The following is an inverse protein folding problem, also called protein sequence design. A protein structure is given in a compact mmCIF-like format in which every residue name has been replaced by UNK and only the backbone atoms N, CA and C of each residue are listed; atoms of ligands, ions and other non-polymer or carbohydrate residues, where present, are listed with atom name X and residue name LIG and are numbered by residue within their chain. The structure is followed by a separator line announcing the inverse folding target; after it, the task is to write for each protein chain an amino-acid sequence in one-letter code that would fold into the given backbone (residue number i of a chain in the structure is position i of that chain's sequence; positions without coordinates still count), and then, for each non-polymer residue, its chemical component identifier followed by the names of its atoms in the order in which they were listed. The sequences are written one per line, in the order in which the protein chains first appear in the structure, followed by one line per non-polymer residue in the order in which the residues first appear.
data_IF_440057857913
#
_entry.id   IF_440057857913
#
_cell.length_a   1.000
_cell.length_b   1.000
_cell.length_c   1.000
_cell.angle_alpha   90.00
_cell.angle_beta   90.00
_cell.angle_gamma   90.00
#
_symmetry.space_group_name_H-M   'P 1'
#
loop_
_entity.id
_entity.type
_entity.pdbx_description
1 polymer ?
#
# COMPACT_ATOMS: atom_id res chain seq x y z
N UNK A 1 13.48 21.85 7.31
CA UNK A 1 13.09 22.33 5.89
C UNK A 1 13.92 21.65 5.12
N UNK A 2 14.93 21.01 4.66
CA UNK A 2 15.23 20.10 3.94
C UNK A 2 14.10 18.90 3.70
N UNK A 3 14.29 18.48 4.64
CA UNK A 3 12.96 17.32 5.14
C UNK A 3 12.29 17.72 3.91
N UNK A 4 11.43 18.31 4.93
CA UNK A 4 10.10 18.65 3.85
C UNK A 4 10.08 19.24 2.41
N UNK A 5 11.16 19.60 2.42
CA UNK A 5 11.21 20.17 0.34
C UNK A 5 11.72 19.26 -0.45
N UNK A 6 12.44 18.09 0.34
CA UNK A 6 12.55 16.74 -0.39
C UNK A 6 11.28 16.08 -0.69
N UNK A 7 10.74 15.79 0.70
CA UNK A 7 9.08 15.03 0.46
C UNK A 7 8.28 16.17 -0.66
N UNK A 8 7.99 17.21 -0.81
CA UNK A 8 7.24 17.82 -1.48
C UNK A 8 7.46 17.53 -3.06
N UNK A 9 9.03 17.52 -3.29
CA UNK A 9 9.34 17.51 -4.27
C UNK A 9 9.01 16.06 -4.78
N UNK A 10 9.34 14.96 -4.15
CA UNK A 10 8.77 13.42 -3.99
C UNK A 10 7.07 13.14 -4.51
N UNK A 11 6.08 14.00 -4.07
CA UNK A 11 4.90 13.98 -4.32
C UNK A 11 4.27 14.32 -5.20
N UNK A 12 5.30 15.39 -6.00
CA UNK A 12 4.73 15.86 -7.63
C UNK A 12 4.82 15.41 -8.75
N UNK A 13 4.51 14.52 -9.11
CA UNK A 13 4.58 13.31 -9.96
C UNK A 13 3.40 12.56 -9.63
N UNK A 14 2.91 11.87 -10.45
CA UNK A 14 1.59 11.38 -10.62
C UNK A 14 1.56 10.21 -9.90
N UNK A 15 2.45 9.04 -10.46
CA UNK A 15 2.61 7.63 -9.83
C UNK A 15 2.67 7.70 -8.48
N UNK A 16 3.61 8.81 -7.61
CA UNK A 16 3.65 8.57 -6.27
C UNK A 16 2.54 9.45 -5.77
N UNK A 17 1.43 9.89 -6.34
CA UNK A 17 0.42 10.34 -5.53
C UNK A 17 -0.88 9.25 -5.37
N UNK A 18 -0.21 8.68 -6.87
CA UNK A 18 -0.96 7.53 -6.68
C UNK A 18 -0.84 6.72 -5.69
N UNK A 19 0.06 6.36 -5.37
CA UNK A 19 0.91 4.67 -3.92
C UNK A 19 0.47 5.55 -2.98
N UNK A 20 0.46 7.20 -3.21
CA UNK A 20 0.41 7.58 -1.54
C UNK A 20 -1.25 7.39 -0.88
N UNK A 21 -2.03 7.70 -2.29
CA UNK A 21 -3.82 7.51 -1.44
C UNK A 21 -3.65 5.87 -1.37
N UNK A 22 -3.11 5.06 -2.35
CA UNK A 22 -3.45 3.79 -1.89
C UNK A 22 -2.50 3.49 -1.00
N UNK A 23 -1.84 4.03 -0.36
CA UNK A 23 -0.94 3.32 0.59
C UNK A 23 -1.72 3.96 2.03
N UNK A 24 -2.56 4.87 1.88
CA UNK A 24 -3.61 5.52 3.15
C UNK A 24 -4.74 4.21 3.21
N UNK A 25 -4.71 3.35 2.48
CA UNK A 25 -6.21 2.83 2.63
C UNK A 25 -5.65 1.37 3.27
N UNK A 26 -4.30 0.80 2.99
CA UNK A 26 -3.66 -0.37 3.75
C UNK A 26 -2.53 -0.59 3.54
N UNK A 27 -2.09 -1.70 3.93
CA UNK A 27 -0.86 -2.12 3.48
C UNK A 27 -0.68 -3.43 2.61
N UNK A 28 0.30 -2.81 1.14
CA UNK A 28 0.39 -3.49 0.37
C UNK A 28 1.91 -3.78 0.12
N UNK A 29 2.62 -4.92 -0.64
CA UNK A 29 3.02 -5.72 -1.30
C UNK A 29 3.93 -4.90 -2.62
N UNK A 30 4.76 -4.82 -3.05
CA UNK A 30 5.07 -4.34 -4.43
C UNK A 30 4.39 -5.30 -5.45
N UNK A 31 4.01 -6.65 -5.34
CA UNK A 31 3.54 -7.71 -6.29
C UNK A 31 1.88 -6.79 -6.35
N UNK A 32 1.32 -6.53 -4.98
CA UNK A 32 -0.14 -6.14 -4.72
C UNK A 32 0.21 -4.65 -5.97
N UNK A 33 0.83 -3.55 -5.44
CA UNK A 33 0.84 -2.52 -5.68
C UNK A 33 0.83 -2.24 -7.42
N UNK A 34 1.99 -3.23 -8.05
CA UNK A 34 2.26 -3.66 -9.18
C UNK A 34 0.92 -3.51 -10.35
N UNK A 35 0.02 -4.86 -9.60
CA UNK A 35 -1.32 -5.21 -9.93
C UNK A 35 -2.29 -3.86 -9.84
N UNK A 36 -2.25 -2.90 -8.44
CA UNK A 36 -3.31 -1.87 -8.64
C UNK A 36 -3.21 -1.02 -9.41
N UNK A 37 -1.61 -0.26 -9.91
CA UNK A 37 -1.12 0.57 -10.30
C UNK A 37 -1.59 0.12 -11.76
N UNK A 38 -1.25 -1.22 -12.23
CA UNK A 38 -1.05 -1.59 -13.78
C UNK A 38 0.07 -0.81 -14.49
N UNK A 39 1.48 -0.54 -13.37
CA UNK A 39 2.35 -0.38 -14.20
C UNK A 39 3.63 -1.79 -13.79
N UNK A 40 5.00 -1.55 -14.65
CA UNK A 40 5.48 -2.68 -14.42
C UNK A 40 6.68 -2.49 -12.96
N UNK A 41 6.52 -3.81 -12.58
CA UNK A 41 7.25 -3.63 -11.17
C UNK A 41 8.69 -3.25 -10.95
N UNK A 42 9.46 -3.08 -11.71
CA UNK A 42 10.62 -1.97 -11.73
C UNK A 42 10.70 -0.01 -11.20
N UNK A 43 9.49 -0.08 -12.24
CA UNK A 43 9.16 1.24 -11.92
C UNK A 43 8.55 1.31 -10.92
N UNK A 44 7.67 0.64 -10.02
CA UNK A 44 7.15 0.53 -8.75
C UNK A 44 8.00 0.58 -7.80
N UNK A 45 8.70 -0.26 -8.04
CA UNK A 45 10.04 -0.37 -6.91
C UNK A 45 10.62 0.54 -7.07
N UNK A 46 10.92 1.39 -7.86
CA UNK A 46 11.83 2.51 -8.19
C UNK A 46 11.78 3.53 -7.21
N UNK A 47 9.41 4.07 -7.00
CA UNK A 47 8.94 4.76 -6.49
C UNK A 47 8.75 4.79 -4.99
N UNK A 48 8.74 3.25 -4.98
CA UNK A 48 8.30 2.77 -3.70
C UNK A 48 9.85 3.28 -2.92
N UNK A 49 10.73 3.36 -3.28
CA UNK A 49 12.05 2.85 -2.59
C UNK A 49 12.48 5.17 -2.43
N UNK A 50 12.27 5.24 -3.47
CA UNK A 50 12.13 7.02 -3.25
C UNK A 50 11.38 7.24 -2.49
N UNK A 51 9.78 6.65 -2.07
CA UNK A 51 8.97 7.29 -0.74
C UNK A 51 9.34 6.88 0.20
N UNK A 52 10.41 5.73 0.46
CA UNK A 52 10.15 5.26 1.75
C UNK A 52 12.20 6.39 2.10
N UNK A 53 12.53 6.65 1.52
CA UNK A 53 14.15 7.01 1.82
C UNK A 53 13.27 8.38 2.04
N UNK A 54 12.44 9.02 1.63
CA UNK A 54 12.29 10.50 1.97
C UNK A 54 11.25 10.89 3.37
N UNK A 55 10.72 9.67 3.71
CA UNK A 55 9.70 9.48 5.05
C UNK A 55 8.44 9.41 4.50
N UNK A 56 8.00 9.42 3.21
CA UNK A 56 6.46 9.14 2.92
C UNK A 56 5.98 8.51 3.28
N UNK A 57 6.86 7.23 3.27
CA UNK A 57 6.14 5.47 3.62
C UNK A 57 6.83 5.15 4.63
N UNK A 58 6.33 3.93 5.41
CA UNK A 58 7.04 3.10 6.11
C UNK A 58 7.32 1.58 5.89
N UNK A 59 8.15 1.16 5.10
CA UNK A 59 8.80 -0.50 4.76
C UNK A 59 8.65 -0.76 6.05
N UNK A 60 8.12 -2.49 5.95
CA UNK A 60 8.26 -3.26 7.24
C UNK A 60 8.50 -4.94 6.45
N UNK A 61 8.85 -5.78 7.29
CA UNK A 61 8.96 -6.91 7.38
C UNK A 61 8.32 -7.86 8.09
N UNK A 62 6.98 -8.57 7.39
CA UNK A 62 6.44 -9.78 7.77
C UNK A 62 6.68 -11.02 7.37
N UNK A 63 7.45 -11.71 8.21
CA UNK A 63 8.05 -13.25 7.03
C UNK A 63 8.91 -12.72 6.01
N UNK A 64 8.61 -13.35 4.96
CA UNK A 64 9.59 -13.18 3.84
C UNK A 64 8.76 -12.04 2.96
N UNK A 65 7.50 -11.30 3.15
CA UNK A 65 6.58 -10.19 2.59
C UNK A 65 7.65 -8.56 3.36
N UNK A 66 7.54 -7.86 2.02
CA UNK A 66 8.07 -6.46 2.42
C UNK A 66 6.69 -5.87 2.16
N UNK A 67 6.28 -5.38 3.31
CA UNK A 67 5.04 -4.41 2.95
C UNK A 67 5.24 -2.85 2.95
N UNK A 68 4.54 -2.33 2.41
CA UNK A 68 4.59 -0.55 2.67
C UNK A 68 3.16 -0.29 3.03
N UNK A 69 3.70 1.04 3.75
CA UNK A 69 1.97 2.21 4.29
C UNK A 69 2.64 3.47 3.89
N UNK A 70 1.74 4.54 4.21
CA UNK A 70 1.67 5.60 4.32
C UNK A 70 2.75 5.78 5.41
N UNK A 71 3.06 7.06 5.72
CA UNK A 71 3.96 7.25 7.61
C UNK A 71 2.79 8.12 7.44
N UNK A 72 1.91 7.88 9.25
CA UNK A 72 1.26 8.76 9.78
C UNK A 72 2.12 9.95 10.34
N UNK A 73 3.07 9.97 11.05
CA UNK A 73 3.83 10.61 11.83
C UNK A 73 4.96 11.61 11.36
N UNK A 74 5.19 12.69 12.03
CA UNK A 74 6.12 13.40 12.02
C UNK A 74 5.73 14.23 10.73
N UNK A 75 6.65 15.60 10.21
CA UNK A 75 6.49 16.55 9.42
C UNK A 75 6.20 15.79 7.59
N UNK A 76 7.08 14.87 7.23
CA UNK A 76 6.28 13.90 6.43
C UNK A 76 5.48 13.42 6.33
N UNK A 77 4.98 12.99 7.23
CA UNK A 77 3.77 11.89 7.64
C UNK A 77 2.51 12.91 7.61
N UNK A 78 2.92 13.83 8.35
CA UNK A 78 1.41 15.17 8.26
C UNK A 78 1.87 15.31 6.40
N UNK A 79 2.51 15.79 6.03
CA UNK A 79 2.42 16.32 4.29
C UNK A 79 1.81 15.05 3.49
N UNK A 80 2.11 13.77 3.71
CA UNK A 80 1.38 13.11 3.15
C UNK A 80 -0.35 12.82 3.15
N UNK A 81 -0.41 12.69 4.46
CA UNK A 81 -1.93 12.98 4.99
C UNK A 81 -2.81 14.48 4.21
N UNK A 82 -2.15 15.12 4.37
CA UNK A 82 -2.87 16.52 3.57
C UNK A 82 -2.95 16.74 2.25
N UNK A 83 -1.79 15.87 1.70
CA UNK A 83 -2.18 15.95 -0.21
C UNK A 83 -3.14 14.87 -0.52
N UNK A 84 -3.05 13.88 0.71
CA UNK A 84 -4.72 12.89 0.06
C UNK A 84 -5.22 13.31 0.32
N UNK A 85 -5.54 13.96 1.21
CA UNK A 85 -6.87 14.88 1.52
C UNK A 85 -7.33 15.83 0.74
N UNK A 86 -6.03 16.06 -0.25
CA UNK A 86 -6.62 17.11 -1.37
C UNK A 86 -6.67 16.42 -2.67
N UNK A 87 -6.58 15.18 -2.78
CA UNK A 87 -7.33 14.23 -3.75
C UNK A 87 -8.33 14.54 -4.41
N UNK A 88 -9.13 14.42 -5.75
CA UNK A 88 -9.93 14.39 -6.08
C UNK A 88 -10.58 12.94 -6.37
N UNK A 89 -11.67 12.60 -5.63
CA UNK A 89 -12.29 11.25 -5.49
C UNK A 89 -12.73 11.12 -6.54
N UNK A 90 -13.25 11.86 -7.65
CA UNK A 90 -13.76 12.09 -8.52
C UNK A 90 -13.19 11.21 -9.75
N UNK A 91 -11.79 11.43 -9.69
CA UNK A 91 -10.57 11.41 -10.75
C UNK A 91 -10.77 9.60 -11.05
N UNK A 92 -10.97 9.82 -12.55
CA UNK A 92 -10.88 8.58 -12.95
C UNK A 92 -9.98 7.67 -12.72
N UNK A 93 -8.70 7.41 -12.76
CA UNK A 93 -7.56 6.99 -12.93
C UNK A 93 -7.42 6.57 -11.15
N UNK A 94 -7.95 7.58 -10.11
CA UNK A 94 -7.77 7.11 -8.64
C UNK A 94 -9.24 6.06 -8.58
N UNK A 95 -10.52 5.99 -9.17
CA UNK A 95 -11.25 5.02 -9.06
C UNK A 95 -10.92 3.92 -9.55
N UNK A 96 -10.12 3.73 -10.47
CA UNK A 96 -9.54 2.96 -11.29
C UNK A 96 -8.50 1.95 -10.37
N UNK A 97 -7.58 2.91 -9.39
CA UNK A 97 -6.85 1.90 -8.51
C UNK A 97 -7.79 1.99 -7.38
N UNK A 98 -8.85 2.02 -6.80
CA UNK A 98 -9.72 1.52 -5.79
C UNK A 98 -10.08 0.70 -6.20
N UNK A 99 -10.81 0.51 -7.11
CA UNK A 99 -11.29 -0.87 -7.58
C UNK A 99 -10.07 -2.28 -7.97
N UNK A 100 -9.16 -2.03 -7.91
CA UNK A 100 -8.03 -2.95 -8.20
C UNK A 100 -7.56 -3.37 -6.87
N UNK A 101 -7.73 -2.11 -6.06
CA UNK A 101 -7.33 -2.00 -4.38
C UNK A 101 -8.43 -3.39 -4.22
N UNK A 102 -9.60 -3.06 -4.17
CA UNK A 102 -11.00 -3.87 -3.45
C UNK A 102 -10.56 -5.59 -3.89
N UNK A 103 -10.10 -5.55 -5.78
CA UNK A 103 -10.04 -6.97 -6.21
C UNK A 103 -8.97 -7.89 -5.15
N UNK A 104 -7.91 -7.03 -4.87
CA UNK A 104 -6.64 -7.45 -4.25
C UNK A 104 -7.30 -7.78 -2.81
N UNK A 105 -7.56 -6.97 -1.87
CA UNK A 105 -8.22 -7.35 -0.44
C UNK A 105 -9.09 -8.85 -0.85
N UNK A 106 -9.59 -8.70 -2.01
CA UNK A 106 -10.84 -10.20 -1.73
C UNK A 106 -10.01 -11.13 -2.37
N UNK A 107 -8.86 -11.27 -3.17
CA UNK A 107 -7.91 -12.26 -3.39
C UNK A 107 -7.57 -12.26 -1.79
N UNK A 108 -7.12 -11.42 -1.34
CA UNK A 108 -6.77 -12.08 0.34
C UNK A 108 -7.58 -12.70 0.73
N UNK A 109 -8.85 -11.98 1.08
CA UNK A 109 -10.03 -12.74 1.70
C UNK A 109 -10.00 -14.41 1.20
N UNK A 110 -10.39 -14.41 -0.30
CA UNK A 110 -10.62 -15.71 -0.42
C UNK A 110 -9.21 -16.46 -0.13
N UNK A 111 -8.08 -15.82 -0.26
CA UNK A 111 -6.67 -17.17 0.26
C UNK A 111 -7.03 -17.53 1.77
N UNK A 112 -7.08 -16.61 2.37
CA UNK A 112 -7.76 -16.67 3.88
C UNK A 112 -8.64 -17.37 4.25
N UNK A 113 -9.99 -17.49 3.64
CA UNK A 113 -10.82 -18.76 4.23
C UNK A 113 -10.41 -20.01 3.35
N UNK A 114 -9.58 -19.77 2.08
CA UNK A 114 -9.43 -21.19 1.82
C UNK A 114 -8.16 -21.80 2.73
N UNK A 115 -7.54 -21.30 3.22
CA UNK A 115 -6.45 -21.34 4.47
C UNK A 115 -7.50 -22.24 5.60
N UNK A 116 -8.26 -21.84 5.88
CA UNK A 116 -9.11 -21.70 7.27
C UNK A 116 -9.67 -23.23 6.43
N UNK A 117 -10.44 -23.55 5.58
CA UNK A 117 -11.48 -24.52 5.09
C UNK A 117 -10.29 -25.50 5.03
N UNK A 118 -9.09 -25.38 4.41
CA UNK A 118 -8.10 -26.84 4.16
C UNK A 118 -7.23 -27.03 6.03
N UNK A 119 -8.04 -26.45 6.62
CA UNK A 119 -6.50 -26.77 8.17
C UNK A 119 -8.22 -26.56 9.18
N UNK A 120 -9.37 -27.39 8.57
CA UNK A 120 -10.14 -27.26 9.69
C UNK A 120 -10.60 -27.74 10.47
N UNK A 121 -10.02 -29.18 9.88
CA UNK A 121 -10.10 -30.72 10.56
C UNK A 121 -9.12 -30.40 11.75
N UNK A 122 -8.01 -30.13 11.23
CA UNK A 122 -7.02 -29.61 12.23
C UNK A 122 -7.07 -28.75 13.78
N UNK A 123 -7.85 -27.79 13.71
CA UNK A 123 -8.37 -26.97 14.25
C UNK A 123 -9.36 -27.75 15.25
N UNK A 124 -10.34 -28.49 14.62
CA UNK A 124 -11.14 -29.09 15.47
C UNK A 124 -10.54 -30.13 16.55
N UNK A 125 -9.35 -31.17 15.33
CA UNK A 125 -9.05 -31.70 16.52
C UNK A 125 -7.84 -31.24 17.62
N UNK A 126 -7.32 -30.23 17.42
CA UNK A 126 -6.93 -29.44 18.79
C UNK A 126 -7.71 -28.96 19.76
N UNK A 127 -9.09 -28.43 18.95
CA UNK A 127 -9.86 -28.08 20.24
C UNK A 127 -10.16 -29.29 21.06
N UNK A 128 -10.57 -30.11 20.36
CA UNK A 128 -10.68 -31.78 21.30
C UNK A 128 -9.64 -32.50 22.20
N UNK A 129 -8.51 -31.83 22.30
CA UNK A 129 -7.41 -31.89 22.89
C UNK A 129 -7.99 -31.81 24.71
#
# INVERSE_FOLDING_TARGET
MEELLTALRAVGEPTRLRLLNVLSQGEFNVSELTQILGQSQPRVSRHLKLMAEVGLLDRHKEGSWVLFRRREGGATGALGGAIVGLLEQENAVLERDRTRLREVLETRRQAAMAYFRANAADWDRIRSL
#
